data_IF_405262418868
#
_entry.id   IF_405262418868
#
_cell.length_a   1.000
_cell.length_b   1.000
_cell.length_c   1.000
_cell.angle_alpha   90.00
_cell.angle_beta   90.00
_cell.angle_gamma   90.00
#
_symmetry.space_group_name_H-M   'P 1'
#
loop_
_entity.id
_entity.type
_entity.pdbx_description
1 polymer ?
#
# COMPACT_ATOMS: atom_id res chain seq x y z
N UNK A 1 18.98 -25.60 -0.48
CA UNK A 1 17.70 -25.28 0.28
C UNK A 1 17.50 -23.37 0.52
N UNK A 2 17.46 -22.74 -0.42
CA UNK A 2 17.13 -21.48 0.41
C UNK A 2 15.86 -21.27 1.68
N UNK A 3 16.50 -21.13 2.60
CA UNK A 3 15.91 -21.10 3.55
C UNK A 3 14.91 -19.49 3.49
N UNK A 4 13.49 -19.78 3.94
CA UNK A 4 12.61 -18.87 3.85
C UNK A 4 12.81 -17.37 4.75
N UNK A 5 13.69 -15.70 4.52
CA UNK A 5 13.72 -15.17 5.11
C UNK A 5 12.48 -14.35 5.77
N UNK A 6 12.57 -14.38 6.73
CA UNK A 6 11.62 -13.28 7.50
C UNK A 6 11.95 -12.12 7.76
N UNK A 7 10.92 -11.10 6.49
CA UNK A 7 11.72 -9.51 7.38
C UNK A 7 10.62 -8.53 8.17
N UNK A 8 10.56 -8.67 9.01
CA UNK A 8 9.52 -7.68 9.48
C UNK A 8 9.70 -6.51 8.90
N UNK A 9 8.49 -5.73 8.75
CA UNK A 9 7.97 -4.85 8.13
C UNK A 9 7.07 -4.34 9.30
N UNK A 10 7.47 -2.58 9.83
CA UNK A 10 6.41 -2.12 10.42
C UNK A 10 5.80 -1.49 9.86
N UNK A 11 4.52 -1.53 9.64
CA UNK A 11 2.96 -0.77 8.73
C UNK A 11 3.16 0.63 9.58
N UNK A 12 3.15 1.54 8.31
CA UNK A 12 3.41 3.13 8.44
C UNK A 12 1.94 3.86 8.38
N UNK A 13 1.22 3.42 7.28
CA UNK A 13 -0.11 3.68 6.99
C UNK A 13 -0.87 3.21 6.04
N UNK A 14 -2.26 2.94 6.58
CA UNK A 14 -3.25 2.40 5.50
C UNK A 14 -3.61 4.06 5.20
N UNK A 15 -4.22 3.54 3.63
CA UNK A 15 -4.89 4.71 2.93
C UNK A 15 -5.83 3.82 2.36
N UNK A 16 -7.31 4.82 2.04
CA UNK A 16 -8.20 3.97 1.45
C UNK A 16 -7.86 4.39 0.09
N UNK A 17 -8.68 3.50 -0.87
CA UNK A 17 -8.14 3.56 -2.37
C UNK A 17 -9.30 2.70 -2.63
N UNK A 18 -10.39 3.88 -4.03
CA UNK A 18 -12.13 3.32 -3.70
C UNK A 18 -12.67 2.29 -2.87
N UNK A 19 -12.19 1.14 -3.07
CA UNK A 19 -13.25 0.48 -2.18
C UNK A 19 -11.63 -0.60 -1.23
N UNK A 20 -10.79 -0.19 -1.62
CA UNK A 20 -9.45 -1.20 -0.99
C UNK A 20 -8.97 -0.26 0.01
N UNK A 21 -7.76 -0.95 0.79
CA UNK A 21 -7.34 -0.29 1.28
C UNK A 21 -5.31 -0.60 1.26
N UNK A 22 -4.76 0.62 0.77
CA UNK A 22 -3.22 0.37 0.65
C UNK A 22 -2.63 0.88 1.87
N UNK A 23 -2.26 -0.28 2.10
CA UNK A 23 -1.07 -0.87 3.46
C UNK A 23 0.17 -0.10 2.70
N UNK A 24 0.91 0.60 3.08
CA UNK A 24 2.37 1.56 3.31
C UNK A 24 3.21 0.66 4.00
N UNK A 25 4.19 0.03 3.92
CA UNK A 25 4.56 -0.51 4.89
C UNK A 25 6.61 -0.18 4.61
N UNK A 26 7.45 -0.01 5.70
CA UNK A 26 8.88 0.11 5.30
C UNK A 26 9.79 -1.18 5.75
N UNK A 27 10.53 -1.77 5.25
CA UNK A 27 11.52 -2.58 5.79
C UNK A 27 13.01 -2.17 5.23
N UNK A 28 13.98 -3.49 5.36
CA UNK A 28 15.23 -3.29 5.47
C UNK A 28 15.75 -2.55 3.71
N UNK A 29 15.04 -3.00 2.42
CA UNK A 29 15.03 -2.72 1.27
C UNK A 29 14.38 -1.62 0.78
N UNK A 30 13.66 -0.82 1.45
CA UNK A 30 13.45 0.24 1.25
C UNK A 30 11.21 0.02 1.80
N UNK A 31 10.76 0.83 0.61
CA UNK A 31 8.74 1.16 0.95
C UNK A 31 8.26 0.36 0.21
N UNK A 32 7.66 -0.33 0.66
CA UNK A 32 6.23 -1.47 0.11
C UNK A 32 5.31 -1.07 0.44
N UNK A 33 3.91 -1.42 -0.90
CA UNK A 33 2.68 -0.73 -1.18
C UNK A 33 2.03 -2.45 -1.15
N UNK A 34 1.43 -3.12 -0.25
CA UNK A 34 0.21 -3.75 -0.69
C UNK A 34 -1.27 -3.14 -0.67
N UNK A 35 -1.74 -3.48 -1.88
CA UNK A 35 -3.43 -3.12 -1.94
C UNK A 35 -4.05 -4.28 -1.34
N UNK A 36 -5.11 -4.35 -0.17
CA UNK A 36 -5.77 -5.12 0.38
C UNK A 36 -7.19 -4.71 -0.30
N UNK A 37 -8.17 -5.83 -0.76
CA UNK A 37 -9.74 -5.90 -0.76
C UNK A 37 -10.00 -6.87 0.14
N UNK A 38 -10.80 -6.84 1.48
CA UNK A 38 -11.41 -7.66 1.94
C UNK A 38 -12.85 -7.86 1.08
N UNK A 39 -12.64 -9.30 -0.04
CA UNK A 39 -13.64 -9.90 0.02
C UNK A 39 -14.89 -10.67 0.57
N UNK A 40 -14.98 -10.63 1.80
CA UNK A 40 -15.81 -11.67 2.24
C UNK A 40 -15.35 -13.10 1.07
N UNK A 41 -17.39 -13.25 1.32
CA UNK A 41 -17.55 -14.75 0.17
C UNK A 41 -18.26 -14.18 -1.01
N UNK A 42 -17.58 -12.97 -1.52
CA UNK A 42 -18.38 -12.35 -2.51
C UNK A 42 -17.71 -12.83 -4.17
N UNK A 43 -18.26 -13.02 -4.99
CA UNK A 43 -17.38 -13.92 -5.99
C UNK A 43 -16.63 -12.55 -6.52
N UNK A 44 -15.79 -13.49 -7.57
CA UNK A 44 -14.46 -12.69 -7.99
C UNK A 44 -15.04 -11.49 -8.66
N UNK A 45 -15.33 -10.43 -8.62
CA UNK A 45 -16.32 -9.07 -9.72
C UNK A 45 -14.51 -8.47 -10.48
N UNK A 46 -14.50 -8.64 -11.44
CA UNK A 46 -13.92 -7.93 -12.29
C UNK A 46 -13.09 -6.55 -11.48
N UNK A 47 -11.78 -6.24 -11.66
CA UNK A 47 -11.02 -5.43 -10.55
C UNK A 47 -11.18 -4.29 -10.81
N UNK A 48 -11.38 -3.90 -12.29
CA UNK A 48 -11.09 -2.37 -12.64
C UNK A 48 -12.22 -1.17 -12.42
N UNK A 49 -13.33 -1.39 -11.31
CA UNK A 49 -13.93 -0.42 -11.51
C UNK A 49 -13.33 0.34 -9.74
N UNK A 50 -12.35 0.91 -10.06
CA UNK A 50 -11.62 1.55 -9.22
C UNK A 50 -12.54 3.51 -9.41
N UNK A 51 -13.20 3.65 -10.04
CA UNK A 51 -13.37 5.18 -9.99
C UNK A 51 -14.70 5.33 -9.05
N UNK A 52 -14.49 5.42 -7.82
CA UNK A 52 -15.50 6.78 -7.36
C UNK A 52 -15.02 8.07 -7.06
N UNK A 53 -16.31 8.95 -6.82
CA UNK A 53 -15.57 10.18 -7.20
C UNK A 53 -14.95 11.09 -6.41
N UNK A 54 -14.08 9.96 -5.07
CA UNK A 54 -12.96 10.18 -4.10
C UNK A 54 -11.61 10.03 -4.48
N UNK A 55 -11.59 8.85 -5.98
CA UNK A 55 -10.76 8.22 -6.14
C UNK A 55 -9.76 8.60 -6.58
N UNK A 56 -9.72 10.27 -7.71
CA UNK A 56 -8.69 11.15 -7.69
C UNK A 56 -7.69 11.61 -6.12
N UNK A 57 -8.45 11.94 -5.35
CA UNK A 57 -7.66 12.44 -4.24
C UNK A 57 -7.13 11.47 -3.37
N UNK A 58 -7.92 10.43 -3.27
CA UNK A 58 -7.08 9.08 -2.34
C UNK A 58 -5.88 8.85 -3.18
N UNK A 59 -6.04 8.72 -4.59
CA UNK A 59 -4.73 8.35 -5.37
C UNK A 59 -3.75 9.35 -4.89
N UNK A 60 -4.08 10.85 -4.92
CA UNK A 60 -2.97 11.75 -4.93
C UNK A 60 -2.22 11.77 -2.85
N UNK A 61 -3.10 11.51 -2.53
CA UNK A 61 -2.76 10.95 -0.57
C UNK A 61 -1.49 9.81 -0.60
N UNK A 62 -2.04 8.77 -1.67
CA UNK A 62 -1.38 7.44 -1.67
C UNK A 62 0.04 7.89 -2.34
N UNK A 63 0.20 8.94 -3.55
CA UNK A 63 1.74 9.65 -4.17
C UNK A 63 2.25 9.76 -3.05
N UNK A 64 1.71 10.98 -2.19
CA UNK A 64 2.09 11.77 -1.47
C UNK A 64 2.98 11.39 -0.20
N UNK A 65 1.95 10.35 0.52
CA UNK A 65 2.76 8.94 1.81
C UNK A 65 4.03 8.48 0.86
N UNK A 66 3.59 7.68 -0.30
CA UNK A 66 5.00 6.76 -0.89
C UNK A 66 6.31 7.74 -0.96
N UNK A 67 5.75 9.26 -1.51
CA UNK A 67 6.72 10.23 -1.78
C UNK A 67 7.33 10.31 -0.56
N UNK A 68 6.75 11.30 0.94
CA UNK A 68 7.51 11.20 2.42
C UNK A 68 7.66 10.33 2.85
N UNK A 69 7.80 8.54 2.32
CA UNK A 69 8.62 7.79 3.09
C UNK A 69 9.56 7.51 2.67
N UNK A 70 9.84 7.27 0.87
CA UNK A 70 10.92 7.34 0.40
C UNK A 70 12.16 8.58 0.63
N UNK A 71 11.61 9.87 0.71
CA UNK A 71 12.25 10.99 1.33
C UNK A 71 12.66 10.99 2.58
N UNK A 72 12.13 10.50 3.35
CA UNK A 72 12.62 9.91 4.86
C UNK A 72 13.81 8.32 5.07
N UNK A 73 13.48 7.83 3.69
CA UNK A 73 14.89 6.87 4.02
C UNK A 73 16.26 7.48 3.50
N UNK A 74 16.03 8.30 2.39
CA UNK A 74 17.29 9.05 2.13
C UNK A 74 17.96 9.79 2.82
N UNK A 75 17.13 10.34 3.94
CA UNK A 75 18.33 11.28 5.15
C UNK A 75 18.45 10.31 5.97
N UNK A 76 17.95 8.87 5.96
CA UNK A 76 18.76 7.92 7.43
C UNK A 76 19.69 7.68 6.69
N UNK A 77 20.25 7.69 5.73
CA UNK A 77 21.27 6.95 5.02
C UNK A 77 22.75 7.74 5.14
#
# INVERSE_FOLDING_TARGET
MAGAQVTRKDALRELPLGDCIARLSRGEAGVSMVILRDLGDARPVLWNDFPRAETPAQLRALADAVEAELAAHEVSE
#
